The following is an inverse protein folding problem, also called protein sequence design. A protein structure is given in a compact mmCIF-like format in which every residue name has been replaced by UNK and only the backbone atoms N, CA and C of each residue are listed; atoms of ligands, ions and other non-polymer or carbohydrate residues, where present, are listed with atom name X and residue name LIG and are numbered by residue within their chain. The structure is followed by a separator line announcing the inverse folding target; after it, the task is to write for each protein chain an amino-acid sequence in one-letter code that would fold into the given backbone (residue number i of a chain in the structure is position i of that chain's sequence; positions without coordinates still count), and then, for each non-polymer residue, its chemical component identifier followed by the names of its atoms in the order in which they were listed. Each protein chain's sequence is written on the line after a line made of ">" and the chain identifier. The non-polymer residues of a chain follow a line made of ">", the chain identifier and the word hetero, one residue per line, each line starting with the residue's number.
data_IF_190627211342
#
_entry.id   IF_190627211342
#
_cell.length_a   1.000
_cell.length_b   1.000
_cell.length_c   1.000
_cell.angle_alpha   90.00
_cell.angle_beta   90.00
_cell.angle_gamma   90.00
#
_symmetry.space_group_name_H-M   'P 1'
#
loop_
_entity.id
_entity.type
_entity.pdbx_description
1 polymer ?
#
# COMPACT_ATOMS: atom_id res chain seq x y z
N UNK A 1 25.49 -22.51 17.98
CA UNK A 1 25.97 -21.09 17.12
C UNK A 1 25.44 -21.09 15.94
N UNK A 2 24.66 -20.44 15.82
CA UNK A 2 23.73 -20.29 14.52
C UNK A 2 24.83 -19.83 13.23
N UNK A 3 25.34 -20.13 11.83
CA UNK A 3 26.06 -20.20 11.39
C UNK A 3 25.50 -18.47 10.55
N UNK A 4 26.37 -17.73 9.98
CA UNK A 4 26.33 -16.77 9.19
C UNK A 4 25.32 -16.89 8.20
N UNK A 5 25.44 -17.66 7.66
CA UNK A 5 24.72 -18.06 6.43
C UNK A 5 23.16 -18.52 6.72
N UNK A 6 22.88 -18.83 8.15
CA UNK A 6 21.52 -18.68 8.85
C UNK A 6 21.11 -17.72 9.06
N UNK A 7 22.23 -16.98 9.29
CA UNK A 7 21.47 -15.43 9.67
C UNK A 7 21.16 -14.51 8.67
N UNK A 8 22.12 -14.26 7.71
CA UNK A 8 21.55 -13.97 6.48
C UNK A 8 19.69 -14.48 5.48
N UNK A 9 19.61 -15.53 5.83
CA UNK A 9 18.44 -16.35 5.30
C UNK A 9 17.23 -16.01 6.38
N UNK A 10 17.61 -15.95 7.74
CA UNK A 10 16.57 -15.22 8.81
C UNK A 10 16.46 -13.63 8.14
N UNK A 11 17.09 -13.30 7.92
CA UNK A 11 16.97 -11.41 7.37
C UNK A 11 16.48 -11.40 6.19
N UNK A 12 16.57 -12.27 5.17
CA UNK A 12 15.68 -12.00 3.80
C UNK A 12 14.50 -13.04 4.45
N UNK A 13 13.98 -13.52 5.20
CA UNK A 13 12.73 -13.91 5.13
C UNK A 13 11.78 -12.72 5.95
N UNK A 14 12.26 -12.33 6.61
CA UNK A 14 11.93 -11.18 7.29
C UNK A 14 11.71 -9.75 6.67
N UNK A 15 12.86 -9.62 6.11
CA UNK A 15 12.46 -8.43 4.91
C UNK A 15 11.10 -8.69 4.09
N UNK A 16 11.42 -10.16 3.69
CA UNK A 16 9.95 -10.51 2.76
C UNK A 16 8.98 -10.47 3.27
N UNK A 17 8.79 -10.53 4.40
CA UNK A 17 7.55 -10.47 5.48
C UNK A 17 7.05 -9.20 6.00
N UNK A 18 8.20 -8.16 6.35
CA UNK A 18 7.75 -7.00 6.22
C UNK A 18 7.26 -6.18 5.16
N UNK A 19 7.69 -6.48 3.46
CA UNK A 19 7.21 -6.21 2.38
C UNK A 19 6.05 -6.83 2.54
N UNK A 20 5.64 -7.81 2.43
CA UNK A 20 4.36 -8.44 2.63
C UNK A 20 3.58 -7.49 2.62
N UNK A 21 3.45 -7.07 4.31
CA UNK A 21 2.88 -6.69 5.05
C UNK A 21 2.31 -5.21 5.06
N UNK A 22 3.54 -4.30 4.26
CA UNK A 22 3.97 -3.33 3.83
C UNK A 22 2.85 -2.90 2.73
N UNK A 23 2.89 -3.93 1.81
CA UNK A 23 2.22 -4.23 0.25
C UNK A 23 0.47 -4.12 0.42
N UNK A 24 0.18 -5.19 1.48
CA UNK A 24 -0.90 -4.99 2.20
C UNK A 24 -1.46 -3.61 2.63
N UNK A 25 -1.06 -3.13 3.43
CA UNK A 25 -1.40 -1.44 4.19
C UNK A 25 -1.09 -0.54 3.12
N UNK A 26 -0.58 -0.36 1.94
CA UNK A 26 -0.72 0.42 1.06
C UNK A 26 -1.80 0.23 0.25
N UNK A 27 -2.26 -0.82 -0.21
CA UNK A 27 -3.81 -1.70 -0.54
C UNK A 27 -4.53 -1.10 0.49
N UNK A 28 -4.60 -1.47 1.84
CA UNK A 28 -5.92 -0.85 2.64
C UNK A 28 -5.60 0.61 2.63
N UNK A 29 -4.85 1.37 2.88
CA UNK A 29 -4.80 2.81 3.09
C UNK A 29 -5.37 3.17 1.79
N UNK A 30 -4.96 3.31 0.74
CA UNK A 30 -5.61 3.19 -0.73
C UNK A 30 -7.49 3.48 -0.54
N UNK A 31 -7.42 2.20 -0.05
CA UNK A 31 -9.33 1.79 -0.36
C UNK A 31 -9.93 2.52 1.15
N UNK A 32 -9.52 2.76 2.22
CA UNK A 32 -9.65 3.55 3.46
C UNK A 32 -9.93 4.98 2.71
N UNK A 33 -9.13 5.34 1.99
CA UNK A 33 -8.76 7.00 1.10
C UNK A 33 -10.05 7.12 0.34
N UNK A 34 -9.77 6.05 -0.74
CA UNK A 34 -11.18 5.92 -1.40
C UNK A 34 -12.81 5.96 -1.57
N UNK A 35 -13.65 4.86 -0.40
CA UNK A 35 -13.90 5.11 0.16
C UNK A 35 -14.43 6.15 1.34
N UNK A 36 -13.38 6.88 1.89
CA UNK A 36 -13.50 7.85 2.80
C UNK A 36 -14.01 9.51 1.80
N UNK A 37 -13.01 9.70 1.06
CA UNK A 37 -12.84 10.74 0.42
C UNK A 37 -13.02 10.73 -1.23
N UNK A 38 -12.85 10.14 -1.74
CA UNK A 38 -13.39 9.61 -3.35
C UNK A 38 -12.45 10.38 -3.80
N UNK A 39 -11.37 9.44 -4.16
CA UNK A 39 -10.08 9.74 -5.14
C UNK A 39 -8.82 9.12 -5.03
N UNK A 40 -7.76 9.34 -5.54
CA UNK A 40 -6.58 8.73 -5.54
C UNK A 40 -6.31 9.28 -4.10
N UNK A 41 -5.00 8.09 -3.31
CA UNK A 41 -4.54 8.20 -2.26
C UNK A 41 -2.81 9.08 -2.60
N UNK A 42 -2.83 10.27 -2.12
CA UNK A 42 -1.85 11.53 -2.43
C UNK A 42 -0.66 10.82 -1.96
N UNK A 43 0.59 10.64 -2.81
CA UNK A 43 1.65 10.11 -2.31
C UNK A 43 2.14 10.59 -1.06
N UNK A 44 2.16 12.01 -0.58
CA UNK A 44 2.62 12.85 0.49
C UNK A 44 2.25 12.30 1.66
N UNK A 45 0.39 11.87 1.03
CA UNK A 45 0.05 11.48 2.87
C UNK A 45 0.43 9.76 3.02
N UNK A 46 0.22 8.72 2.09
CA UNK A 46 0.76 7.34 1.98
C UNK A 46 2.11 7.54 2.65
N UNK A 47 3.16 8.10 1.93
CA UNK A 47 4.33 8.69 2.61
C UNK A 47 4.31 8.35 3.70
N UNK A 48 3.62 9.71 4.70
CA UNK A 48 3.39 9.90 5.77
C UNK A 48 3.25 8.83 6.58
N UNK A 49 1.98 8.06 6.29
CA UNK A 49 1.44 6.76 7.04
C UNK A 49 2.40 5.79 7.11
N UNK A 50 3.12 5.51 5.54
CA UNK A 50 3.62 4.38 5.77
C UNK A 50 5.08 4.19 6.70
N UNK A 51 5.56 5.64 6.42
CA UNK A 51 7.15 6.00 6.99
C UNK A 51 6.80 5.77 8.66
N UNK A 52 5.70 6.50 9.22
CA UNK A 52 5.41 6.04 10.57
C UNK A 52 4.80 4.77 11.26
N UNK A 53 4.57 3.82 10.28
CA UNK A 53 4.20 2.18 10.91
C UNK A 53 5.86 1.85 10.25
N UNK A 54 6.43 1.95 9.18
CA UNK A 54 7.51 1.18 8.80
C UNK A 54 9.01 2.33 8.82
N UNK A 55 9.91 2.09 10.18
CA UNK A 55 10.73 3.10 10.41
C UNK A 55 11.84 3.22 9.67
N UNK A 56 11.85 1.96 9.29
CA UNK A 56 12.89 1.65 8.42
C UNK A 56 13.09 1.53 6.76
N UNK A 57 11.60 2.29 6.68
CA UNK A 57 10.71 2.31 4.78
C UNK A 57 11.66 3.95 4.71
N UNK A 58 11.86 4.07 3.09
CA UNK A 58 12.65 5.40 2.61
C UNK A 58 11.82 5.42 1.07
N UNK A 59 11.76 6.63 0.77
CA UNK A 59 11.20 6.80 -0.42
C UNK A 59 11.69 5.84 -1.80
N UNK A 60 13.18 5.50 -1.75
CA UNK A 60 13.24 4.33 -2.64
C UNK A 60 12.31 2.94 -2.65
N UNK A 61 12.70 2.60 -1.38
CA UNK A 61 11.73 1.24 -1.16
C UNK A 61 10.02 1.20 -1.14
N UNK A 62 9.40 1.92 -0.90
CA UNK A 62 8.32 2.41 -0.71
C UNK A 62 7.83 2.70 -1.88
N UNK A 63 8.29 3.16 -2.89
CA UNK A 63 8.01 3.55 -4.75
C UNK A 63 8.32 1.82 -5.44
N UNK A 64 9.48 1.17 -4.86
CA UNK A 64 9.80 0.21 -5.28
C UNK A 64 8.32 -1.05 -5.17
N UNK A 65 7.81 -0.73 -3.98
CA UNK A 65 6.43 -1.66 -3.37
C UNK A 65 5.11 -1.08 -4.33
N UNK A 66 5.52 -0.03 -4.85
CA UNK A 66 3.72 0.88 -5.59
C UNK A 66 4.22 0.22 -6.88
N UNK A 67 5.61 0.41 -7.43
CA UNK A 67 5.79 -0.22 -8.45
C UNK A 67 5.43 -1.86 -8.81
N UNK A 68 5.84 -2.41 -7.63
CA UNK A 68 5.03 -3.61 -7.77
C UNK A 68 3.79 -4.02 -7.96
N UNK A 69 3.16 -3.24 -7.16
CA UNK A 69 1.64 -3.33 -7.02
C UNK A 69 1.01 -3.16 -8.22
N UNK A 70 1.45 -1.61 -9.18
CA UNK A 70 1.58 -1.37 -10.46
C UNK A 70 1.76 -2.08 -11.22
N UNK A 71 2.65 -3.29 -11.44
CA UNK A 71 3.14 -4.23 -12.46
C UNK A 71 1.93 -5.24 -12.67
N UNK A 72 1.43 -5.53 -10.59
CA UNK A 72 0.38 -6.58 -11.00
C UNK A 72 -0.96 -5.96 -11.02
N UNK A 73 -1.18 -4.83 -11.63
CA UNK A 73 -2.31 -3.93 -11.82
C UNK A 73 -3.52 -3.94 -10.78
N UNK A 74 -2.53 -3.47 -9.32
CA UNK A 74 -3.37 -3.62 -7.97
C UNK A 74 -4.00 -2.33 -7.88
N UNK A 75 -3.14 -1.62 -8.07
CA UNK A 75 -3.20 0.20 -8.09
C UNK A 75 -2.71 0.53 -9.48
N UNK A 76 -2.86 2.04 -9.65
CA UNK A 76 -2.76 2.98 -11.01
C UNK A 76 -2.20 3.97 -10.21
N UNK A 77 -1.32 4.64 -10.81
CA UNK A 77 -0.65 6.25 -10.47
C UNK A 77 -1.69 7.19 -11.56
N UNK A 78 -2.29 8.03 -10.50
CA UNK A 78 -2.97 8.90 -10.86
C UNK A 78 -2.39 10.28 -10.96
N UNK A 79 -2.58 11.01 -11.68
CA UNK A 79 -1.51 12.20 -11.88
C UNK A 79 -2.76 13.51 -12.25
N UNK A 80 -3.15 14.69 -11.56
CA UNK A 80 -4.27 15.47 -12.11
C UNK A 80 -3.48 16.24 -13.29
N UNK A 81 -3.55 15.92 -14.25
CA UNK A 81 -3.15 16.77 -15.88
C UNK A 81 -3.62 17.84 -15.85
N UNK A 82 -4.45 18.40 -15.02
CA UNK A 82 -5.77 19.29 -14.95
C UNK A 82 -4.45 20.40 -14.09
N UNK A 83 -4.02 20.11 -13.55
CA UNK A 83 -2.95 20.86 -12.68
C UNK A 83 -2.04 21.61 -13.44
N UNK A 84 -0.95 22.75 -13.04
CA UNK A 84 -0.22 23.06 -13.32
C UNK A 84 0.97 22.07 -13.21
N UNK A 85 2.50 22.21 -13.82
CA UNK A 85 3.01 21.13 -13.88
C UNK A 85 3.69 21.21 -12.30
N UNK A 86 3.94 22.04 -11.80
CA UNK A 86 4.97 22.84 -10.51
C UNK A 86 3.93 21.66 -9.24
N UNK A 87 2.44 21.55 -10.03
CA UNK A 87 1.34 20.82 -8.65
C UNK A 87 1.29 19.68 -9.43
N UNK A 88 1.23 19.17 -10.14
CA UNK A 88 0.97 17.67 -11.26
C UNK A 88 1.89 16.52 -9.95
N UNK A 89 2.92 17.10 -9.79
CA UNK A 89 3.80 16.27 -9.14
C UNK A 89 3.78 16.30 -7.89
N UNK A 90 2.76 17.28 -7.22
CA UNK A 90 1.80 16.96 -5.88
C UNK A 90 1.03 16.65 -5.48
N UNK A 91 0.34 16.33 -6.83
CA UNK A 91 -1.17 15.70 -7.23
C UNK A 91 -0.77 13.92 -7.38
N UNK A 92 0.21 13.41 -7.57
CA UNK A 92 0.90 12.22 -7.75
C UNK A 92 -0.21 11.66 -6.47
N UNK A 93 -0.58 10.90 -6.94
CA UNK A 93 -1.25 9.25 -6.01
C UNK A 93 -1.69 7.99 -6.47
N UNK A 94 -1.93 7.17 -5.65
CA UNK A 94 -2.53 5.16 -6.10
C UNK A 94 -3.71 5.65 -5.91
N UNK A 95 -4.18 4.81 -6.91
CA UNK A 95 -5.66 4.43 -6.96
C UNK A 95 -5.43 3.11 -7.13
N UNK A 96 -6.41 2.42 -6.11
CA UNK A 96 -7.21 0.30 -6.07
C UNK A 96 -7.35 0.08 -7.83
N UNK A 97 -7.44 0.08 -8.16
CA UNK A 97 -7.93 -1.00 -9.30
C UNK A 97 -9.60 -1.68 -8.82
N UNK A 98 -10.11 -2.18 -9.53
CA UNK A 98 -10.10 -3.34 -9.53
C UNK A 98 -10.34 -4.60 -9.10
N UNK A 99 -8.63 -5.05 -9.51
CA UNK A 99 -8.80 -6.30 -9.13
C UNK A 99 -7.84 -5.33 -7.38
N UNK A 100 -6.99 -4.95 -7.61
CA UNK A 100 -6.63 -4.12 -5.93
C UNK A 100 -7.56 -4.11 -4.94
N UNK A 101 -8.86 -3.36 -5.39
CA UNK A 101 -10.12 -3.74 -4.38
C UNK A 101 -10.72 -4.86 -3.81
N UNK A 102 -10.99 -5.92 -4.75
CA UNK A 102 -11.28 -7.11 -4.58
C UNK A 102 -10.29 -7.78 -3.55
N UNK A 103 -8.93 -7.91 -4.07
CA UNK A 103 -8.02 -8.28 -2.73
C UNK A 103 -8.27 -7.87 -1.50
N UNK A 104 -8.37 -6.60 -1.45
CA UNK A 104 -8.95 -5.81 -0.12
C UNK A 104 -9.68 -6.45 0.70
N UNK A 105 -11.04 -6.31 -0.41
CA UNK A 105 -12.14 -6.79 0.32
C UNK A 105 -12.17 -8.45 1.11
N UNK A 106 -11.61 -9.11 0.03
CA UNK A 106 -11.45 -10.72 0.68
C UNK A 106 -10.88 -10.51 1.38
N UNK A 107 -9.33 -9.75 2.17
CA UNK A 107 -8.39 -9.53 3.15
C UNK A 107 -9.37 -9.39 4.41
N UNK A 108 -10.32 -8.05 4.32
CA UNK A 108 -11.40 -7.70 4.87
C UNK A 108 -12.27 -8.43 5.49
N UNK A 109 -12.11 -9.68 4.40
CA UNK A 109 -13.95 -10.40 4.72
C UNK A 109 -13.04 -11.68 5.90
N UNK A 110 -12.02 -11.83 5.39
CA UNK A 110 -11.01 -12.75 6.67
C UNK A 110 -10.54 -12.04 8.11
N UNK A 111 -10.81 -11.07 8.27
CA UNK A 111 -11.05 -10.29 9.29
C UNK A 111 -12.04 -9.81 9.60
N UNK A 112 -12.99 -9.94 8.71
CA UNK A 112 -14.40 -9.64 8.58
C UNK A 112 -15.55 -10.21 9.23
N UNK A 113 -14.97 -11.00 10.80
CA UNK A 113 -16.28 -11.28 11.48
C UNK A 113 -16.72 -9.69 11.89
N UNK A 114 -16.40 -8.99 12.30
CA UNK A 114 -16.64 -7.73 12.40
C UNK A 114 -16.64 -6.84 10.82
N UNK A 115 -17.98 -6.38 10.37
CA UNK A 115 -19.24 -5.93 10.53
C UNK A 115 -20.19 -6.34 8.89
N UNK A 116 -20.47 -7.21 9.43
CA UNK A 116 -21.84 -7.69 8.71
C UNK A 116 -22.82 -8.67 9.29
N UNK A 117 -22.84 -8.25 10.13
CA UNK A 117 -24.58 -8.67 11.00
C UNK A 117 -25.07 -7.87 11.75
N UNK A 118 -25.38 -6.33 11.63
CA UNK A 118 -26.67 -5.70 12.00
C UNK A 118 -27.45 -5.34 10.67
N UNK A 119 -28.41 -5.50 10.69
CA UNK A 119 -29.55 -5.54 9.18
C UNK A 119 -30.11 -6.47 8.66
N UNK A 120 -31.04 -7.62 9.26
CA UNK A 120 -31.73 -7.67 8.95
C UNK A 120 -33.26 -8.49 10.71
#
# INVERSE_FOLDING_TARGET
>A
MVSSDSRVIMDRIDQAIDNRYLRGDILEAAWLHQEALGGPLEYPILRRAMMVRYPSLNDKNLKAQIHFLQDRKLVEEVVNEDLPLELQEMSEGVKLTRAGKAIVERDADIGGVIISRQGR
#
